data_IF_803166930550
#
_entry.id   IF_803166930550
#
_cell.length_a   1.000
_cell.length_b   1.000
_cell.length_c   1.000
_cell.angle_alpha   90.00
_cell.angle_beta   90.00
_cell.angle_gamma   90.00
#
_symmetry.space_group_name_H-M   'P 1'
#
loop_
_entity.id
_entity.type
_entity.pdbx_description
1 polymer ?
#
# COMPACT_ATOMS: atom_id res chain seq x y z
N UNK A 1 9.13 3.73 35.07
CA UNK A 1 9.66 2.57 34.15
C UNK A 1 8.71 1.93 33.50
N UNK A 2 8.36 2.27 32.07
CA UNK A 2 7.66 1.57 31.62
C UNK A 2 8.07 0.24 31.08
N UNK A 3 7.18 -0.69 30.88
CA UNK A 3 7.83 -2.38 30.24
C UNK A 3 8.28 -1.62 28.73
N UNK A 4 8.91 -1.96 27.95
CA UNK A 4 9.16 -2.09 26.98
C UNK A 4 7.99 -2.68 26.41
N UNK A 5 7.26 -2.30 25.48
CA UNK A 5 6.25 -2.93 24.66
C UNK A 5 7.34 -3.46 23.42
N UNK A 6 6.86 -5.04 23.45
CA UNK A 6 7.83 -5.91 22.46
C UNK A 6 7.04 -5.54 21.29
N UNK A 7 6.11 -4.87 20.44
CA UNK A 7 5.63 -5.34 20.17
C UNK A 7 6.25 -4.35 18.64
N UNK A 8 6.44 -5.28 17.55
CA UNK A 8 6.55 -4.12 16.29
C UNK A 8 5.92 -4.22 15.19
N UNK A 9 4.62 -3.12 15.42
CA UNK A 9 3.42 -3.06 14.29
C UNK A 9 4.49 -2.73 12.95
N UNK A 10 3.67 -3.19 11.74
CA UNK A 10 3.92 -2.56 10.82
C UNK A 10 3.76 -0.88 10.62
N UNK A 11 4.68 -0.42 9.84
CA UNK A 11 4.87 0.96 9.88
C UNK A 11 3.45 1.00 8.94
N UNK A 12 3.01 2.95 8.96
CA UNK A 12 1.56 3.29 8.77
C UNK A 12 2.37 4.65 7.87
N UNK A 13 2.11 4.79 6.65
CA UNK A 13 1.93 5.98 5.58
C UNK A 13 0.45 6.30 5.19
N UNK A 14 0.58 7.52 5.41
CA UNK A 14 -0.83 8.86 4.94
C UNK A 14 -0.38 9.23 3.79
N UNK A 15 -1.80 10.11 2.93
CA UNK A 15 -1.34 10.84 2.43
C UNK A 15 -2.84 11.90 2.40
N UNK A 16 -2.81 12.66 2.52
CA UNK A 16 -3.91 13.68 2.90
C UNK A 16 -4.14 14.72 1.89
N UNK A 17 -5.21 14.21 1.21
CA UNK A 17 -5.75 14.92 -0.22
C UNK A 17 -5.06 13.53 -1.32
N UNK A 18 -6.27 13.96 -2.39
CA UNK A 18 -6.09 13.55 -3.74
C UNK A 18 -5.99 14.41 -4.91
N UNK A 19 -5.45 15.23 -4.55
CA UNK A 19 -5.16 16.70 -5.68
C UNK A 19 -4.06 16.34 -6.35
N UNK A 20 -4.25 16.40 -7.44
CA UNK A 20 -2.76 16.49 -7.78
C UNK A 20 -2.31 15.24 -8.29
N UNK A 21 -2.64 14.33 -8.59
CA UNK A 21 -2.29 13.06 -8.52
C UNK A 21 -1.93 12.91 -9.76
N UNK A 22 -0.57 12.48 -10.98
CA UNK A 22 -0.02 12.24 -12.28
C UNK A 22 -0.72 11.27 -13.01
N UNK A 23 -1.01 12.16 -13.84
CA UNK A 23 -1.38 11.04 -14.95
C UNK A 23 -1.23 9.77 -15.17
N UNK A 24 -2.17 8.90 -15.68
CA UNK A 24 -2.06 7.68 -15.97
C UNK A 24 -1.15 7.19 -17.50
N UNK A 25 0.50 6.68 -17.37
CA UNK A 25 0.96 6.61 -18.25
C UNK A 25 1.62 5.06 -18.42
N UNK A 26 1.07 4.00 -18.54
CA UNK A 26 1.93 3.04 -18.36
C UNK A 26 2.77 2.80 -18.93
N UNK A 27 3.71 1.66 -18.57
CA UNK A 27 4.77 1.72 -19.66
C UNK A 27 4.40 0.57 -20.97
N UNK A 28 5.00 0.72 -22.38
CA UNK A 28 4.98 -0.09 -23.54
C UNK A 28 4.23 -1.43 -23.19
N UNK A 29 3.69 -2.61 -23.72
CA UNK A 29 3.03 -3.84 -23.20
C UNK A 29 2.83 -3.87 -21.91
N UNK A 30 2.20 -2.72 -20.92
CA UNK A 30 1.77 -2.84 -19.70
C UNK A 30 0.13 -2.53 -20.06
N UNK A 31 -0.84 -2.75 -19.95
CA UNK A 31 -2.06 -2.43 -19.75
C UNK A 31 -2.66 -2.83 -18.06
N UNK A 32 -4.08 -1.79 -18.32
CA UNK A 32 -4.33 -2.03 -16.97
C UNK A 32 -5.59 -1.83 -16.61
N UNK A 33 -6.34 -3.04 -16.10
CA UNK A 33 -7.97 -2.81 -15.86
C UNK A 33 -8.28 -3.34 -14.44
N UNK A 34 -9.22 -3.33 -13.91
CA UNK A 34 -9.91 -3.85 -12.62
C UNK A 34 -10.18 -5.52 -12.90
N UNK A 35 -10.37 -5.63 -11.35
CA UNK A 35 -11.20 -6.78 -11.50
C UNK A 35 -12.18 -7.55 -11.88
N UNK A 36 -12.41 -8.49 -12.74
CA UNK A 36 -13.74 -9.45 -13.79
C UNK A 36 -13.63 -10.13 -12.87
N UNK A 37 -14.89 -10.95 -12.61
CA UNK A 37 -15.01 -12.47 -12.09
C UNK A 37 -14.49 -13.53 -12.95
N UNK A 38 -13.55 -14.39 -12.42
CA UNK A 38 -12.90 -14.91 -13.07
C UNK A 38 -10.95 -15.03 -12.27
N UNK A 39 -11.32 -13.55 -11.84
CA UNK A 39 -9.60 -12.97 -11.71
C UNK A 39 -9.50 -13.76 -10.28
N UNK A 40 -9.99 -14.51 -9.28
CA UNK A 40 -9.32 -14.96 -8.08
C UNK A 40 -7.97 -15.30 -8.25
N UNK A 41 -7.94 -16.28 -8.75
CA UNK A 41 -6.86 -16.83 -9.28
C UNK A 41 -5.48 -16.60 -9.45
N UNK A 42 -5.95 -15.17 -10.64
CA UNK A 42 -4.73 -14.53 -11.15
C UNK A 42 -4.58 -13.55 -9.77
N UNK A 43 -5.32 -12.89 -9.17
CA UNK A 43 -4.73 -12.10 -7.63
C UNK A 43 -3.87 -13.57 -7.01
N UNK A 44 -4.71 -14.18 -6.28
CA UNK A 44 -4.11 -14.93 -5.48
C UNK A 44 -2.44 -15.77 -6.21
N UNK A 45 -2.30 -15.93 -7.44
CA UNK A 45 -0.92 -15.98 -7.86
C UNK A 45 0.05 -15.40 -8.06
N UNK A 46 -0.30 -13.81 -8.05
CA UNK A 46 0.42 -12.64 -7.82
C UNK A 46 0.83 -12.67 -6.70
N UNK A 47 -0.07 -12.37 -5.56
CA UNK A 47 0.22 -12.30 -4.22
C UNK A 47 1.31 -13.32 -3.35
N UNK A 48 1.09 -14.87 -3.74
CA UNK A 48 1.71 -16.26 -3.69
C UNK A 48 3.18 -15.95 -4.35
N UNK A 49 3.41 -15.26 -5.04
CA UNK A 49 4.74 -15.41 -5.77
C UNK A 49 5.39 -14.04 -5.34
N UNK A 50 4.82 -12.84 -5.01
CA UNK A 50 5.37 -12.05 -3.89
C UNK A 50 5.97 -11.99 -2.86
N UNK A 51 4.94 -12.97 -1.83
CA UNK A 51 5.10 -12.75 -0.71
C UNK A 51 5.13 -13.87 -0.01
N UNK A 52 5.15 -15.28 -0.35
CA UNK A 52 5.04 -16.43 -0.43
C UNK A 52 4.22 -16.42 0.38
N UNK A 53 4.46 -17.70 1.11
CA UNK A 53 4.26 -18.57 2.60
C UNK A 53 3.17 -20.07 2.06
N UNK A 54 2.53 -20.52 2.56
CA UNK A 54 1.97 -21.72 2.84
C UNK A 54 0.36 -22.08 1.49
N UNK A 55 0.31 -22.73 0.76
CA UNK A 55 -0.70 -23.18 -0.41
C UNK A 55 -1.93 -22.23 0.52
N UNK A 56 -2.86 -21.71 -0.19
CA UNK A 56 -4.36 -21.00 0.36
C UNK A 56 -3.98 -20.08 1.30
N UNK A 57 -2.65 -19.74 1.78
CA UNK A 57 -2.49 -18.34 2.72
C UNK A 57 -3.09 -16.47 1.98
N UNK A 58 -3.28 -16.74 0.87
CA UNK A 58 -3.98 -15.47 -0.21
C UNK A 58 -5.04 -16.19 -0.86
N UNK A 59 -6.22 -16.39 0.22
CA UNK A 59 -7.84 -17.17 -0.54
C UNK A 59 -8.07 -15.27 -1.03
N UNK A 60 -8.81 -15.32 -2.24
CA UNK A 60 -9.20 -13.71 -2.27
C UNK A 60 -10.17 -14.01 -1.83
N UNK A 61 -11.41 -15.24 -2.17
CA UNK A 61 -12.30 -14.90 -1.63
C UNK A 61 -12.50 -14.56 -0.27
N UNK A 62 -11.81 -15.59 0.69
CA UNK A 62 -11.54 -14.91 2.58
C UNK A 62 -10.98 -13.83 2.86
N UNK A 63 -10.33 -13.00 1.50
CA UNK A 63 -9.27 -11.70 1.96
C UNK A 63 -10.01 -10.50 1.73
N UNK A 64 -10.05 -11.09 0.22
CA UNK A 64 -11.53 -9.51 -0.61
C UNK A 64 -12.88 -9.42 -0.24
N UNK A 65 -12.96 -10.96 -1.06
CA UNK A 65 -14.41 -10.86 -1.31
C UNK A 65 -15.48 -11.11 0.20
N UNK A 66 -15.21 -11.51 1.05
CA UNK A 66 -15.97 -11.32 2.11
C UNK A 66 -15.88 -10.38 2.98
N UNK A 67 -15.01 -9.22 2.92
CA UNK A 67 -15.07 -8.02 3.23
C UNK A 67 -16.14 -7.16 2.71
N UNK A 68 -16.82 -6.34 3.39
CA UNK A 68 -17.93 -5.14 2.93
C UNK A 68 -17.88 -4.46 1.36
N UNK A 69 -16.75 -3.91 1.76
CA UNK A 69 -15.41 -2.80 1.31
C UNK A 69 -15.11 -3.55 -0.19
N UNK A 70 -15.07 -5.03 -0.61
CA UNK A 70 -14.59 -5.27 -1.90
C UNK A 70 -16.12 -5.06 -3.12
N UNK A 71 -15.31 -4.28 -3.85
CA UNK A 71 -16.00 -4.09 -5.27
C UNK A 71 -15.10 -4.01 -6.31
N UNK A 72 -15.40 -5.05 -7.49
CA UNK A 72 -14.35 -5.49 -8.08
C UNK A 72 -13.17 -4.28 -9.28
N UNK A 73 -14.18 -3.02 -9.35
CA UNK A 73 -13.71 -1.86 -9.52
C UNK A 73 -12.29 -0.98 -8.95
N UNK A 74 -12.21 -2.04 -7.52
CA UNK A 74 -11.54 -1.21 -6.38
C UNK A 74 -10.12 -2.19 -6.63
N UNK A 75 -10.13 -3.14 -7.37
CA UNK A 75 -8.93 -4.07 -7.55
C UNK A 75 -8.30 -3.88 -8.47
N UNK A 76 -6.89 -3.34 -8.40
CA UNK A 76 -6.46 -3.07 -9.85
C UNK A 76 -5.38 -4.43 -10.34
N UNK A 77 -5.09 -4.58 -11.63
CA UNK A 77 -4.26 -5.01 -12.36
C UNK A 77 -3.28 -4.48 -13.27
N UNK A 78 -1.98 -4.77 -13.15
CA UNK A 78 -1.34 -4.38 -14.39
C UNK A 78 -1.16 -6.20 -14.86
N UNK A 79 -1.35 -5.97 -16.40
CA UNK A 79 -1.38 -7.55 -17.38
C UNK A 79 -0.12 -6.85 -18.78
N UNK A 80 0.40 -8.14 -18.75
CA UNK A 80 1.28 -8.11 -19.50
C UNK A 80 1.11 -9.33 -20.23
N UNK A 81 0.94 -9.43 -22.10
CA UNK A 81 0.66 -10.66 -22.42
C UNK A 81 -0.64 -11.35 -22.01
N UNK A 82 -1.63 -10.90 -21.22
CA UNK A 82 -2.67 -11.73 -21.05
C UNK A 82 -2.29 -12.09 -20.04
N UNK A 83 -1.44 -11.60 -18.91
CA UNK A 83 -1.34 -12.59 -17.54
C UNK A 83 -1.16 -11.32 -16.65
N UNK A 84 -1.94 -11.16 -15.33
CA UNK A 84 -1.62 -10.67 -14.29
C UNK A 84 -0.48 -10.19 -13.65
N UNK A 85 0.59 -9.28 -13.63
CA UNK A 85 1.87 -8.63 -13.18
C UNK A 85 1.84 -8.22 -11.34
N UNK A 86 1.00 -7.54 -11.79
CA UNK A 86 0.84 -6.35 -10.16
C UNK A 86 -0.56 -6.32 -9.98
N UNK A 87 -0.58 -6.27 -8.70
CA UNK A 87 -1.94 -5.86 -8.00
C UNK A 87 -2.00 -4.70 -7.33
N UNK A 88 -3.12 -3.76 -7.21
CA UNK A 88 -3.20 -2.88 -6.23
C UNK A 88 -4.82 -2.98 -5.62
N UNK A 89 -5.24 -2.47 -4.42
CA UNK A 89 -6.77 -2.57 -3.97
C UNK A 89 -6.85 -1.36 -3.80
N UNK A 90 -8.34 -0.22 -3.67
CA UNK A 90 -8.49 0.91 -3.03
C UNK A 90 -10.03 0.34 -2.02
N UNK A 91 -9.43 -0.01 -0.83
CA UNK A 91 -9.97 -0.80 0.19
C UNK A 91 -9.91 -0.10 1.64
N UNK A 92 -11.28 0.58 1.54
CA UNK A 92 -11.92 0.63 2.36
C UNK A 92 -11.37 0.03 4.21
N UNK A 93 -10.98 0.53 5.49
CA UNK A 93 -10.75 -0.40 6.76
C UNK A 93 -11.16 0.22 7.63
N UNK A 94 -11.78 0.14 8.53
CA UNK A 94 -12.20 0.92 9.41
C UNK A 94 -10.95 1.89 10.78
N UNK A 95 -9.79 1.97 10.43
CA UNK A 95 -8.84 2.59 11.22
C UNK A 95 -8.07 4.02 10.19
N UNK A 96 -9.06 3.91 8.68
CA UNK A 96 -8.72 5.45 7.45
C UNK A 96 -10.21 6.14 7.87
N UNK A 97 -10.75 5.57 8.94
CA UNK A 97 -12.33 6.09 9.35
C UNK A 97 -12.76 6.32 7.80
N UNK A 98 -14.09 7.18 8.01
CA UNK A 98 -15.58 6.54 7.09
C UNK A 98 -15.33 7.04 5.87
N UNK A 99 -14.32 8.20 5.28
CA UNK A 99 -14.23 9.07 4.40
C UNK A 99 -13.10 8.76 3.96
N UNK A 100 -11.82 8.11 4.61
CA UNK A 100 -10.75 7.48 4.31
C UNK A 100 -10.82 5.86 3.29
N UNK A 101 -9.77 6.09 2.79
CA UNK A 101 -9.61 4.36 2.10
C UNK A 101 -8.27 3.88 2.06
N UNK A 102 -7.99 2.18 2.41
CA UNK A 102 -6.26 1.84 2.46
C UNK A 102 -5.82 1.49 1.47
N UNK A 103 -4.71 1.94 0.33
CA UNK A 103 -3.78 1.17 -0.41
C UNK A 103 -3.22 -0.02 -0.13
N UNK A 104 -3.77 -1.14 -0.41
CA UNK A 104 -3.99 -2.53 -0.05
C UNK A 104 -3.29 -3.44 -1.25
N UNK A 105 -2.56 -4.34 -0.19
CA UNK A 105 -2.53 -5.74 -1.28
C UNK A 105 -1.73 -5.43 -2.48
N UNK A 106 -0.34 -4.13 -2.46
CA UNK A 106 0.25 -4.02 -3.55
C UNK A 106 1.51 -5.19 -3.64
N UNK A 107 1.94 -5.52 -4.92
CA UNK A 107 1.89 -6.33 -5.38
C UNK A 107 2.74 -6.53 -6.60
N UNK A 108 3.87 -6.68 -6.81
CA UNK A 108 4.67 -7.33 -8.10
C UNK A 108 5.36 -8.37 -8.57
N UNK A 109 4.98 -8.95 -9.02
CA UNK A 109 5.35 -10.78 -9.52
C UNK A 109 7.11 -10.20 -9.58
N UNK A 110 8.22 -11.09 -9.23
CA UNK A 110 9.40 -11.09 -9.11
C UNK A 110 9.85 -10.91 -10.34
N UNK A 111 9.61 -11.52 -11.56
CA UNK A 111 9.89 -11.60 -12.62
C UNK A 111 9.83 -10.18 -13.22
N UNK A 112 8.64 -9.40 -12.93
CA UNK A 112 7.97 -7.85 -13.30
C UNK A 112 8.78 -6.36 -12.58
N UNK A 113 9.58 -6.73 -11.46
CA UNK A 113 10.20 -5.52 -10.60
C UNK A 113 11.06 -4.57 -11.65
N UNK A 114 11.48 -3.58 -11.06
CA UNK A 114 12.54 -2.62 -11.58
C UNK A 114 11.91 -1.72 -12.53
N UNK A 115 10.62 -2.35 -13.01
CA UNK A 115 9.76 -1.70 -14.29
C UNK A 115 8.72 -0.73 -13.73
N UNK A 116 8.56 -0.41 -12.20
CA UNK A 116 8.34 1.16 -11.68
C UNK A 116 6.31 0.18 -11.80
N UNK A 117 5.93 -1.06 -11.86
CA UNK A 117 4.85 -1.58 -11.93
C UNK A 117 4.01 -1.01 -10.50
N UNK A 118 4.65 -1.55 -9.39
CA UNK A 118 4.51 -0.85 -8.10
C UNK A 118 3.60 0.55 -7.85
N UNK A 119 4.65 1.76 -8.62
CA UNK A 119 3.92 3.04 -8.82
C UNK A 119 2.77 3.30 -9.44
N UNK A 120 2.58 2.21 -10.72
CA UNK A 120 1.59 2.51 -11.86
C UNK A 120 0.23 1.87 -10.97
N UNK A 121 0.57 0.31 -10.25
CA UNK A 121 -0.76 -0.08 -9.74
C UNK A 121 -0.90 0.75 -8.65
N UNK A 122 -0.34 0.94 -7.96
CA UNK A 122 -0.79 2.53 -6.45
C UNK A 122 -1.65 3.12 -7.53
N UNK A 123 -0.91 3.85 -8.06
CA UNK A 123 -1.64 4.96 -8.95
C UNK A 123 -3.29 5.06 -9.40
N UNK A 124 -3.34 3.73 -10.64
CA UNK A 124 -4.70 3.03 -10.72
C UNK A 124 -5.59 3.16 -9.08
N UNK A 125 -5.14 2.45 -8.23
CA UNK A 125 -6.11 2.00 -7.02
C UNK A 125 -6.38 3.93 -6.51
N UNK A 126 -5.21 4.61 -6.47
CA UNK A 126 -5.73 6.66 -6.07
C UNK A 126 -6.39 7.20 -6.60
N UNK A 127 -5.95 6.52 -8.26
CA UNK A 127 -7.25 7.18 -9.10
C UNK A 127 -8.71 6.81 -8.90
N UNK A 128 -9.47 5.79 -8.15
CA UNK A 128 -10.20 5.07 -7.73
C UNK A 128 -10.82 5.80 -6.65
N UNK A 129 -9.64 5.95 -6.03
CA UNK A 129 -10.41 6.68 -4.39
C UNK A 129 -10.69 8.09 -4.81
N UNK A 130 -9.78 8.75 -5.75
CA UNK A 130 -10.86 10.42 -6.34
C UNK A 130 -12.08 10.32 -6.81
N UNK A 131 -12.37 9.36 -7.62
CA UNK A 131 -13.91 8.98 -8.27
C UNK A 131 -14.76 8.63 -6.92
N UNK A 132 -14.10 8.04 -5.82
CA UNK A 132 -14.76 7.89 -4.92
C UNK A 132 -14.52 8.39 -3.97
N UNK A 133 -14.16 9.87 -3.94
CA UNK A 133 -14.59 11.38 -3.25
C UNK A 133 -13.72 11.06 -1.89
N UNK A 134 -12.76 10.09 -1.51
CA UNK A 134 -11.97 9.95 -0.74
C UNK A 134 -11.07 11.11 -0.38
N UNK A 135 -10.83 11.28 0.83
CA UNK A 135 -10.27 12.62 1.47
C UNK A 135 -9.07 12.08 1.82
N UNK A 136 -8.39 11.10 2.50
CA UNK A 136 -7.58 10.10 3.24
C UNK A 136 -7.07 8.93 2.90
N UNK A 137 -5.89 8.47 2.41
CA UNK A 137 -5.33 7.53 2.41
C UNK A 137 -4.42 7.06 3.41
N UNK A 138 -4.73 5.36 3.53
CA UNK A 138 -3.83 5.15 4.72
C UNK A 138 -3.13 3.93 3.75
N UNK A 139 -2.05 3.36 4.48
CA UNK A 139 -0.97 2.19 3.91
C UNK A 139 -0.55 1.27 5.12
N UNK A 140 -0.71 0.17 5.57
CA UNK A 140 0.83 -0.38 6.28
C UNK A 140 1.50 -1.34 5.29
N UNK A 141 2.84 -1.12 6.04
CA UNK A 141 4.21 -1.93 4.94
C UNK A 141 5.48 -2.52 6.19
N UNK A 142 5.97 -3.34 6.09
CA UNK A 142 6.68 -3.44 6.82
C UNK A 142 8.35 -2.91 6.18
N UNK A 143 9.13 -2.70 6.97
CA UNK A 143 10.57 -1.59 7.50
C UNK A 143 11.41 -2.90 5.73
N UNK A 144 11.50 -3.45 5.77
CA UNK A 144 12.65 -4.25 4.93
C UNK A 144 11.80 -3.95 3.66
N UNK A 145 10.51 -3.29 3.21
CA UNK A 145 9.93 -3.77 2.05
C UNK A 145 10.69 -2.01 1.24
N UNK A 146 11.73 -1.92 1.23
CA UNK A 146 12.17 -0.20 1.18
C UNK A 146 11.67 -0.25 -0.36
N UNK A 147 11.86 -0.77 -1.30
CA UNK A 147 11.29 -0.39 -2.61
C UNK A 147 9.77 -0.04 -3.14
N UNK A 148 8.78 -0.56 -1.47
CA UNK A 148 7.50 -0.61 -1.40
C UNK A 148 7.13 0.89 -1.11
N UNK A 149 8.27 1.35 0.03
CA UNK A 149 8.14 2.77 0.95
C UNK A 149 8.65 3.76 0.01
N UNK A 150 9.27 3.67 -0.96
CA UNK A 150 10.11 4.40 -1.89
C UNK A 150 8.47 4.67 -3.26
N UNK A 151 8.40 4.13 -3.56
CA UNK A 151 7.01 3.94 -4.13
C UNK A 151 6.13 4.94 -4.02
N UNK A 152 5.58 4.77 -2.49
CA UNK A 152 5.00 5.52 -1.72
C UNK A 152 4.96 6.81 -1.38
N UNK A 153 6.57 7.14 -0.69
CA UNK A 153 7.34 8.42 -0.49
C UNK A 153 6.88 9.23 -2.38
N UNK A 154 7.35 8.55 -3.54
CA UNK A 154 6.89 9.53 -4.54
C UNK A 154 5.66 9.24 -5.42
N UNK A 155 4.73 8.49 -4.29
CA UNK A 155 3.03 9.04 -4.45
C UNK A 155 2.32 10.02 -3.41
N UNK A 156 3.61 10.77 -2.69
CA UNK A 156 3.28 11.65 -1.59
C UNK A 156 2.45 11.06 -0.70
N UNK A 157 2.90 9.78 -0.24
CA UNK A 157 2.90 9.51 1.30
C UNK A 157 3.76 9.93 2.38
N UNK A 158 3.28 10.42 3.58
CA UNK A 158 4.05 10.85 4.31
C UNK A 158 4.28 9.39 5.47
N UNK A 159 4.96 9.37 7.02
CA UNK A 159 5.15 8.84 8.09
C UNK A 159 4.19 9.17 8.87
N UNK A 160 3.71 8.14 9.26
CA UNK A 160 2.48 8.41 10.80
C UNK A 160 2.58 7.38 11.56
N UNK A 161 2.41 7.70 12.68
CA UNK A 161 3.57 7.11 13.69
C UNK A 161 1.82 6.47 14.61
N UNK A 162 2.12 4.88 14.79
CA UNK A 162 1.57 4.12 15.47
C UNK A 162 1.81 3.47 17.05
N UNK A 163 2.99 3.85 16.53
CA UNK A 163 3.75 3.29 17.40
C UNK A 163 4.91 3.89 18.06
N UNK A 164 5.67 4.13 19.83
CA UNK A 164 6.84 4.73 19.73
C UNK A 164 7.91 4.77 19.24
N UNK A 165 8.47 3.15 19.12
CA UNK A 165 9.55 2.84 18.31
C UNK A 165 9.71 2.94 16.62
N UNK A 166 8.51 3.62 16.46
CA UNK A 166 8.75 4.01 15.04
C UNK A 166 9.24 5.25 14.36
N UNK A 167 9.61 6.08 15.98
CA UNK A 167 10.19 7.34 15.82
C UNK A 167 11.95 7.32 15.41
N UNK A 168 12.08 5.72 15.92
CA UNK A 168 13.63 5.17 15.81
C UNK A 168 13.55 4.36 14.66
N UNK A 169 12.65 4.23 13.54
CA UNK A 169 12.33 3.27 12.55
C UNK A 169 12.49 3.51 11.38
N UNK A 170 11.47 5.05 11.57
CA UNK A 170 11.54 5.66 10.22
C UNK A 170 12.83 6.75 10.17
N UNK A 171 13.80 6.97 10.35
CA UNK A 171 15.05 7.44 10.06
C UNK A 171 15.82 6.45 9.55
N UNK A 172 15.74 5.08 10.49
CA UNK A 172 16.62 3.82 9.74
C UNK A 172 16.21 3.86 8.09
N UNK A 173 15.05 3.76 8.14
CA UNK A 173 14.39 3.28 6.58
C UNK A 173 14.72 4.38 5.98
N UNK A 174 15.04 5.66 6.30
CA UNK A 174 15.67 6.42 5.36
C UNK A 174 17.02 6.44 5.03
N UNK A 175 17.51 5.86 5.81
CA UNK A 175 19.03 6.07 5.56
C UNK A 175 19.01 4.69 4.59
N UNK A 176 18.51 3.67 5.09
CA UNK A 176 18.80 2.23 3.95
C UNK A 176 18.67 2.98 2.82
N UNK A 177 17.14 3.74 2.58
CA UNK A 177 16.74 4.53 1.21
C UNK A 177 17.94 5.41 0.57
N UNK A 178 18.74 5.71 1.47
CA UNK A 178 19.80 6.81 0.94
C UNK A 178 19.26 8.26 1.10
N UNK A 179 18.22 8.38 1.58
CA UNK A 179 17.59 9.68 1.73
C UNK A 179 17.53 9.97 2.96
N UNK A 180 18.47 10.25 3.78
CA UNK A 180 18.54 10.14 5.38
C UNK A 180 18.18 11.97 5.22
N UNK A 181 18.05 12.54 4.51
CA UNK A 181 16.91 14.26 4.14
C UNK A 181 15.52 14.27 4.67
N UNK A 182 15.04 13.09 4.05
CA UNK A 182 13.81 13.25 4.78
C UNK A 182 13.51 12.63 6.14
N UNK A 183 14.44 12.30 7.03
CA UNK A 183 14.03 12.16 8.47
C UNK A 183 14.16 13.86 8.73
N UNK A 184 14.70 14.96 8.35
CA UNK A 184 14.40 16.67 8.42
C UNK A 184 12.99 16.91 7.52
N UNK A 185 12.69 16.27 6.69
CA UNK A 185 11.30 16.44 5.62
C UNK A 185 10.37 16.17 6.60
N UNK A 186 10.45 15.64 7.28
CA UNK A 186 9.29 14.67 8.00
C UNK A 186 9.84 14.85 9.32
N UNK A 187 10.17 15.56 9.85
CA UNK A 187 10.64 16.18 11.92
C UNK A 187 9.04 16.04 12.32
N UNK A 188 7.55 17.02 11.81
CA UNK A 188 6.96 17.54 12.35
C UNK A 188 5.73 15.73 12.29
N UNK A 189 6.01 14.97 11.41
CA UNK A 189 5.49 13.73 11.61
C UNK A 189 5.75 12.62 12.35
N UNK A 190 7.12 12.64 12.58
CA UNK A 190 7.91 11.73 13.33
C UNK A 190 8.34 12.54 15.02
N UNK A 191 7.43 13.79 15.36
CA UNK A 191 7.52 14.21 16.74
C UNK A 191 5.59 14.25 17.01
N UNK A 192 5.00 13.74 15.91
CA UNK A 192 3.81 13.74 15.84
C UNK A 192 3.16 12.96 17.31
N UNK A 193 2.25 13.27 18.05
CA UNK A 193 1.17 12.24 19.06
C UNK A 193 0.87 10.85 18.17
N UNK A 194 1.14 9.65 18.79
CA UNK A 194 0.78 8.42 18.89
C UNK A 194 -0.48 8.49 18.07
N UNK A 195 -1.14 8.35 17.34
CA UNK A 195 -2.61 7.73 17.51
C UNK A 195 -2.43 6.63 17.86
N UNK A 196 -2.95 6.15 18.76
CA UNK A 196 -3.58 4.63 18.85
C UNK A 196 -5.06 4.35 18.34
N UNK A 197 -5.29 3.81 17.27
CA UNK A 197 -6.31 3.24 16.89
C UNK A 197 -6.81 2.30 18.10
N UNK A 198 -7.70 2.00 18.04
CA UNK A 198 -8.86 1.79 19.23
C UNK A 198 -8.23 0.08 18.96
N UNK A 199 -7.78 -0.55 20.34
CA UNK A 199 -7.25 -1.90 20.15
C UNK A 199 -9.17 -2.86 20.30
N UNK A 200 -8.93 -3.31 19.16
CA UNK A 200 -9.96 -4.43 18.83
C UNK A 200 -9.50 -5.25 19.78
#
# INVERSE_FOLDING_TARGET
MSATDVRQPQLRMTRTGLTGLPGISLPEGVSGRSFEEGDEARWECVLQESFGGAPGRFSFDAIMRSSPSFQPERVWFLMVDGEAVATAAAYPQDWVGPTGSTLHYVAVRPAHQGRRLGYWVSLLALHRMVIEQRSFVGLATDDFRLPAIHTYLKLGFEPYLVHENQRARWPRVFDELGAPELTRRFAAQLEDEIDVPPSR
#
